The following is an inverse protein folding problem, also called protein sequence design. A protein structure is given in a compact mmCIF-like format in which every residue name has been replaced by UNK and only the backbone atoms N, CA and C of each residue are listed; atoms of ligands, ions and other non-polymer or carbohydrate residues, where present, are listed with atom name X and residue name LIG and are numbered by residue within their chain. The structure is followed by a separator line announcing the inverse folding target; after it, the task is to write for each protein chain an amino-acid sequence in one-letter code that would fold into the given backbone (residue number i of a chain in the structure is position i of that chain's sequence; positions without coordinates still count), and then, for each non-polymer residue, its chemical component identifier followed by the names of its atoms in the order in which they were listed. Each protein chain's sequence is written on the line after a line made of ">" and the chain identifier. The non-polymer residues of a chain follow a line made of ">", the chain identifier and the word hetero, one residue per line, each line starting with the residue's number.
data_IF_645795205798
#
_entry.id   IF_645795205798
#
_cell.length_a   1.000
_cell.length_b   1.000
_cell.length_c   1.000
_cell.angle_alpha   90.00
_cell.angle_beta   90.00
_cell.angle_gamma   90.00
#
_symmetry.space_group_name_H-M   'P 1'
#
loop_
_entity.id
_entity.type
_entity.pdbx_description
1 polymer ?
#
# COMPACT_ATOMS: atom_id res chain seq x y z
N UNK A 1 23.63 -54.52 23.58
CA UNK A 1 23.60 -53.01 23.60
C UNK A 1 24.76 -52.13 22.52
N UNK A 2 25.89 -52.19 22.08
CA UNK A 2 26.81 -51.54 21.09
C UNK A 2 25.65 -51.06 19.62
N UNK A 3 24.71 -52.00 19.76
CA UNK A 3 23.55 -51.61 18.30
C UNK A 3 22.47 -50.71 18.42
N UNK A 4 22.07 -50.61 19.84
CA UNK A 4 21.54 -49.59 20.08
C UNK A 4 21.91 -47.91 20.62
N UNK A 5 23.31 -48.08 20.92
CA UNK A 5 23.95 -46.74 21.24
C UNK A 5 24.34 -46.01 19.34
N UNK A 6 24.44 -46.50 18.43
CA UNK A 6 24.54 -46.70 17.24
C UNK A 6 23.35 -46.08 16.26
N UNK A 7 22.16 -46.48 17.00
CA UNK A 7 21.01 -46.20 16.05
C UNK A 7 20.36 -44.51 17.01
N UNK A 8 20.42 -44.38 18.11
CA UNK A 8 20.82 -43.49 18.74
C UNK A 8 21.78 -42.12 18.35
N UNK A 9 22.74 -42.86 17.96
CA UNK A 9 23.40 -41.73 17.83
C UNK A 9 23.05 -41.35 16.04
N UNK A 10 22.58 -41.88 15.50
CA UNK A 10 21.81 -41.63 14.09
C UNK A 10 21.05 -40.94 14.31
N UNK A 11 20.17 -40.76 15.11
CA UNK A 11 18.96 -40.42 15.12
C UNK A 11 19.07 -38.90 15.92
N UNK A 12 20.46 -38.65 16.75
CA UNK A 12 21.12 -37.44 17.69
C UNK A 12 22.10 -36.43 16.57
N UNK A 13 22.67 -37.41 15.71
CA UNK A 13 23.28 -36.97 14.06
C UNK A 13 22.36 -36.83 12.87
N UNK A 14 21.00 -36.62 12.69
CA UNK A 14 20.24 -36.40 12.19
C UNK A 14 20.25 -34.57 12.40
N UNK A 15 20.89 -34.02 11.85
CA UNK A 15 20.22 -32.42 11.58
C UNK A 15 19.25 -32.24 11.35
N UNK A 16 17.86 -31.60 11.78
CA UNK A 16 16.70 -31.47 11.08
C UNK A 16 16.26 -31.67 9.62
N UNK A 17 16.86 -32.94 8.88
CA UNK A 17 16.38 -33.06 7.87
C UNK A 17 15.15 -33.01 7.48
N UNK A 18 14.26 -33.20 8.47
CA UNK A 18 12.73 -33.17 8.61
C UNK A 18 12.31 -31.49 8.63
N UNK A 19 13.21 -30.91 8.65
CA UNK A 19 12.89 -29.13 8.67
C UNK A 19 13.58 -28.16 8.03
N UNK A 20 14.14 -28.94 7.17
CA UNK A 20 14.97 -28.27 5.90
C UNK A 20 13.79 -28.51 4.69
N UNK A 21 12.69 -28.16 4.96
CA UNK A 21 11.89 -27.72 3.75
C UNK A 21 12.03 -26.74 3.85
N UNK A 22 13.42 -26.18 2.57
CA UNK A 22 13.79 -25.22 1.91
C UNK A 22 12.32 -24.65 1.66
N UNK A 23 11.75 -23.44 2.05
CA UNK A 23 10.46 -22.82 1.84
C UNK A 23 10.95 -21.71 0.92
N UNK A 24 11.01 -22.03 -0.51
CA UNK A 24 11.42 -21.42 -1.61
C UNK A 24 10.54 -20.18 -2.15
N UNK A 25 9.04 -20.24 -1.44
CA UNK A 25 7.91 -19.16 -1.81
C UNK A 25 7.71 -18.41 -1.35
N UNK A 26 8.83 -18.25 -0.08
CA UNK A 26 8.51 -17.47 1.23
C UNK A 26 9.55 -16.16 0.96
N UNK A 27 8.78 -14.97 2.15
CA UNK A 27 9.72 -13.75 2.28
C UNK A 27 10.98 -13.72 2.68
N UNK A 28 11.36 -14.82 3.78
CA UNK A 28 12.29 -14.96 4.61
C UNK A 28 13.36 -15.90 3.52
N UNK A 29 12.70 -16.72 2.27
CA UNK A 29 13.52 -17.18 1.11
C UNK A 29 13.88 -16.05 0.23
N UNK A 30 13.75 -15.12 0.42
CA UNK A 30 14.20 -14.16 -1.04
C UNK A 30 15.03 -13.12 -0.28
N UNK A 31 15.03 -13.12 1.03
CA UNK A 31 15.35 -11.65 1.92
C UNK A 31 16.32 -12.01 2.87
N UNK A 32 16.60 -13.49 3.15
CA UNK A 32 17.09 -13.76 4.88
C UNK A 32 17.58 -13.21 5.87
N UNK A 33 17.71 -13.73 6.95
CA UNK A 33 17.47 -12.74 8.13
C UNK A 33 18.06 -11.65 8.60
N UNK A 34 17.30 -10.69 9.02
CA UNK A 34 17.10 -9.76 9.86
C UNK A 34 18.12 -8.06 9.68
N UNK A 35 19.55 -8.31 9.06
CA UNK A 35 20.28 -7.77 8.90
C UNK A 35 20.02 -6.84 7.51
N UNK A 36 19.79 -7.42 6.31
CA UNK A 36 19.65 -7.29 5.05
C UNK A 36 18.29 -6.56 4.67
N UNK A 37 17.54 -6.70 5.75
CA UNK A 37 16.03 -5.95 5.75
C UNK A 37 16.54 -4.54 6.32
N UNK A 38 17.39 -3.92 7.18
CA UNK A 38 17.63 -2.56 7.49
C UNK A 38 18.26 -1.51 6.46
N UNK A 39 18.99 -2.58 5.14
CA UNK A 39 19.61 -2.18 4.24
C UNK A 39 18.83 -1.98 3.01
N UNK A 40 17.90 -2.71 3.21
CA UNK A 40 16.40 -2.77 2.07
C UNK A 40 15.13 -1.74 2.23
N UNK A 41 15.36 -1.38 3.69
CA UNK A 41 14.21 -0.55 3.89
C UNK A 41 15.16 0.92 3.78
N UNK A 42 16.49 1.02 3.85
CA UNK A 42 16.90 2.09 3.10
C UNK A 42 17.15 2.06 1.77
N UNK A 43 17.13 1.78 0.99
CA UNK A 43 17.15 1.21 -0.30
C UNK A 43 15.79 2.27 -1.17
N UNK A 44 14.79 2.12 -0.01
CA UNK A 44 13.21 2.14 -0.37
C UNK A 44 13.31 3.80 0.26
N UNK A 45 14.17 4.46 0.78
CA UNK A 45 14.49 6.17 1.19
C UNK A 45 14.37 6.91 -0.55
N UNK A 46 14.66 6.58 -0.96
CA UNK A 46 14.79 7.06 -2.59
C UNK A 46 13.59 8.15 -3.21
N UNK A 47 12.61 8.42 -2.36
CA UNK A 47 11.93 9.12 -2.68
C UNK A 47 10.81 9.85 -1.18
N UNK A 48 11.04 11.45 -1.56
CA UNK A 48 9.45 12.34 -1.43
C UNK A 48 9.40 13.44 -0.55
N UNK A 49 9.54 14.81 -1.44
CA UNK A 49 8.99 16.11 -0.86
C UNK A 49 7.68 16.18 -0.81
N UNK A 50 6.66 15.02 -1.34
CA UNK A 50 5.32 15.17 -1.94
C UNK A 50 4.77 15.32 -0.64
N UNK A 51 4.83 14.63 0.60
CA UNK A 51 4.29 14.36 1.06
C UNK A 51 4.23 15.56 2.21
N UNK A 52 5.13 16.60 2.66
CA UNK A 52 5.20 17.74 3.07
C UNK A 52 4.45 18.56 2.65
N UNK A 53 4.07 18.73 1.38
CA UNK A 53 3.30 19.79 0.92
C UNK A 53 1.87 19.32 0.96
N UNK A 54 1.33 17.49 1.00
CA UNK A 54 -0.07 17.13 1.09
C UNK A 54 -0.86 17.66 2.65
N UNK A 55 0.02 17.21 3.48
CA UNK A 55 -0.57 17.24 4.86
C UNK A 55 -0.94 18.65 5.47
N UNK A 56 -0.20 19.59 4.24
CA UNK A 56 -0.31 21.39 4.86
C UNK A 56 -0.36 22.26 3.85
N UNK A 57 -1.28 21.65 3.26
CA UNK A 57 -1.75 22.36 1.57
C UNK A 57 -0.57 23.45 1.04
N UNK A 58 0.72 22.76 0.86
CA UNK A 58 2.04 23.61 0.26
C UNK A 58 3.24 23.92 1.47
N UNK A 59 2.98 23.76 2.55
CA UNK A 59 4.09 24.59 3.27
C UNK A 59 4.87 23.39 4.05
N UNK A 60 6.08 22.99 3.99
CA UNK A 60 6.77 21.60 4.72
C UNK A 60 6.54 21.99 6.22
N UNK A 61 5.39 21.18 7.34
CA UNK A 61 5.61 21.68 8.15
C UNK A 61 6.14 20.80 9.13
N UNK A 62 7.07 21.28 10.37
CA UNK A 62 7.35 20.55 11.20
C UNK A 62 6.54 19.09 11.42
N UNK A 63 5.29 19.23 11.59
CA UNK A 63 4.31 18.19 11.34
C UNK A 63 4.43 16.56 10.38
N UNK A 64 4.91 17.27 9.36
CA UNK A 64 5.00 15.57 8.77
C UNK A 64 6.40 15.12 8.91
N UNK A 65 7.51 15.93 8.68
CA UNK A 65 9.01 15.68 9.00
C UNK A 65 9.15 14.99 10.12
N UNK A 66 8.36 15.53 11.10
CA UNK A 66 8.29 15.11 12.91
C UNK A 66 7.65 13.48 12.70
N UNK A 67 6.19 13.53 12.17
CA UNK A 67 5.58 12.06 12.06
C UNK A 67 6.73 10.67 10.84
N UNK A 68 7.48 11.53 9.94
CA UNK A 68 7.83 10.75 9.02
C UNK A 68 9.14 10.00 9.65
N UNK A 69 10.00 11.11 10.63
CA UNK A 69 11.35 10.79 11.27
C UNK A 69 10.75 9.88 12.71
N UNK A 70 9.41 9.92 12.87
CA UNK A 70 9.35 9.15 13.95
C UNK A 70 9.08 7.42 12.94
N UNK A 71 8.41 7.47 11.91
CA UNK A 71 7.92 6.20 11.97
C UNK A 71 9.29 5.33 10.69
N UNK A 72 10.50 6.37 10.18
CA UNK A 72 12.15 5.78 10.33
C UNK A 72 12.47 5.75 11.30
N UNK A 73 12.32 6.46 12.45
CA UNK A 73 13.06 6.40 13.51
C UNK A 73 12.80 4.66 14.34
N UNK A 74 11.23 4.15 13.92
CA UNK A 74 10.66 2.67 14.47
C UNK A 74 11.42 1.63 13.35
N UNK A 75 12.09 2.13 12.15
CA UNK A 75 12.55 1.85 11.22
C UNK A 75 14.22 1.02 11.94
N UNK A 76 14.87 2.10 12.66
CA UNK A 76 15.88 2.26 13.21
C UNK A 76 16.92 2.93 12.49
N UNK A 77 16.58 4.00 11.94
CA UNK A 77 17.07 5.16 10.68
C UNK A 77 17.31 6.16 11.55
N UNK A 78 18.15 7.09 11.21
CA UNK A 78 18.00 8.59 12.12
C UNK A 78 18.38 9.65 10.46
N UNK A 79 18.02 10.76 11.41
CA UNK A 79 18.04 12.35 10.34
C UNK A 79 17.03 12.14 9.67
N UNK A 80 17.67 12.72 8.48
CA UNK A 80 17.18 13.20 7.29
C UNK A 80 16.88 11.59 6.49
N UNK A 81 17.48 10.81 6.42
CA UNK A 81 16.99 9.41 6.19
C UNK A 81 15.72 8.77 6.70
N UNK A 82 15.87 8.72 8.03
CA UNK A 82 14.61 8.47 8.78
C UNK A 82 13.40 9.35 8.20
N UNK A 83 13.34 10.31 7.70
CA UNK A 83 12.13 11.48 7.53
C UNK A 83 11.74 10.89 6.50
N UNK A 84 12.95 10.42 5.24
CA UNK A 84 12.56 10.15 3.75
C UNK A 84 11.78 8.36 4.00
N UNK A 85 12.60 7.76 4.60
CA UNK A 85 11.85 6.50 4.71
C UNK A 85 10.57 6.46 5.04
N UNK A 86 10.87 7.40 6.62
CA UNK A 86 9.10 6.77 7.19
C UNK A 86 7.91 8.17 5.94
N UNK A 87 8.54 8.91 5.44
CA UNK A 87 7.43 9.34 4.74
C UNK A 87 7.05 8.50 3.27
N UNK A 88 8.24 7.77 2.40
CA UNK A 88 8.11 6.63 1.63
C UNK A 88 6.88 5.50 2.08
N UNK A 89 7.38 5.34 3.32
CA UNK A 89 6.21 4.04 4.03
C UNK A 89 4.87 4.80 4.12
N UNK A 90 4.59 6.13 4.44
CA UNK A 90 3.33 6.64 4.86
C UNK A 90 2.86 7.03 3.66
N UNK A 91 3.11 6.41 2.57
CA UNK A 91 2.57 6.43 1.20
C UNK A 91 3.05 7.60 0.69
N UNK A 92 4.19 8.69 0.87
CA UNK A 92 4.73 9.28 -0.16
C UNK A 92 4.38 9.18 -1.55
N UNK A 93 5.18 7.80 -1.98
CA UNK A 93 5.19 7.36 -3.08
C UNK A 93 3.59 7.69 -3.79
N UNK A 94 2.72 7.29 -3.23
CA UNK A 94 1.15 7.36 -3.67
C UNK A 94 0.43 9.19 -3.70
N UNK A 95 0.72 9.61 -2.26
CA UNK A 95 1.35 11.25 -2.85
C UNK A 95 1.84 11.37 -4.14
N UNK A 96 3.35 11.38 -4.29
CA UNK A 96 4.24 11.87 -5.70
C UNK A 96 3.86 11.07 -6.82
N UNK A 97 3.15 10.41 -6.86
CA UNK A 97 2.87 9.34 -8.15
C UNK A 97 1.34 9.95 -8.72
N UNK A 98 0.68 10.80 -8.23
CA UNK A 98 -0.53 11.79 -8.59
C UNK A 98 -1.45 11.71 -7.79
N UNK A 99 -1.15 10.52 -6.85
CA UNK A 99 -2.42 10.46 -5.70
C UNK A 99 -2.99 12.19 -5.10
N UNK A 100 -2.20 13.23 -5.16
CA UNK A 100 -2.46 14.91 -4.66
C UNK A 100 -1.68 15.51 -5.86
N UNK A 101 -0.68 15.59 -6.38
CA UNK A 101 -0.45 16.09 -7.14
C UNK A 101 -0.73 16.19 -9.10
N UNK A 102 -1.51 15.14 -9.06
CA UNK A 102 -2.56 15.10 -10.16
C UNK A 102 -4.02 15.32 -9.54
N UNK A 103 -4.37 14.32 -8.86
CA UNK A 103 -5.58 14.36 -8.14
C UNK A 103 -6.13 15.74 -7.44
N UNK A 104 -4.89 16.38 -6.94
CA UNK A 104 -5.18 17.56 -6.08
C UNK A 104 -5.98 19.09 -6.93
N UNK A 105 -5.04 18.63 -8.17
CA UNK A 105 -6.34 19.47 -9.29
C UNK A 105 -6.77 18.87 -10.05
N UNK A 106 -6.58 17.60 -10.76
CA UNK A 106 -7.30 16.81 -11.84
C UNK A 106 -8.90 15.90 -10.85
N UNK A 107 -8.41 15.30 -9.70
CA UNK A 107 -9.45 14.78 -9.07
C UNK A 107 -10.60 15.92 -8.23
N UNK A 108 -9.97 16.70 -7.56
CA UNK A 108 -10.67 18.20 -7.37
C UNK A 108 -11.37 18.79 -8.36
N UNK A 109 -10.73 18.42 -10.14
CA UNK A 109 -11.34 18.69 -11.30
C UNK A 109 -12.23 17.30 -11.49
N UNK A 110 -11.79 16.03 -11.36
CA UNK A 110 -12.79 14.76 -11.70
C UNK A 110 -13.60 14.40 -10.57
N UNK A 111 -13.54 14.74 -9.53
CA UNK A 111 -14.76 15.12 -8.68
C UNK A 111 -15.39 16.06 -8.88
N UNK A 112 -14.90 17.17 -9.30
CA UNK A 112 -15.78 18.37 -10.35
C UNK A 112 -16.79 17.64 -11.37
N UNK A 113 -15.88 17.11 -12.01
CA UNK A 113 -16.10 16.33 -12.95
C UNK A 113 -16.94 15.16 -13.28
N UNK A 114 -16.99 14.51 -12.43
CA UNK A 114 -18.02 12.68 -11.85
C UNK A 114 -19.04 13.65 -11.46
N UNK A 115 -19.14 14.95 -11.20
CA UNK A 115 -20.07 15.36 -10.27
C UNK A 115 -20.58 15.86 -11.75
N UNK A 116 -19.90 16.03 -12.83
CA UNK A 116 -20.07 16.82 -14.18
C UNK A 116 -20.94 15.52 -14.96
N UNK A 117 -19.85 14.32 -14.87
CA UNK A 117 -20.95 13.72 -15.61
C UNK A 117 -22.09 13.24 -15.48
N UNK A 118 -22.46 13.42 -14.81
CA UNK A 118 -24.13 12.99 -14.20
C UNK A 118 -24.91 14.20 -14.78
N UNK A 119 -24.27 15.70 -15.27
CA UNK A 119 -25.15 16.88 -15.83
C UNK A 119 -24.01 17.26 -17.25
N UNK A 120 -23.17 16.71 -17.40
CA UNK A 120 -22.39 17.43 -19.16
C UNK A 120 -22.59 16.42 -20.09
N UNK A 121 -22.76 14.80 -19.09
CA UNK A 121 -22.91 14.29 -20.28
C UNK A 121 -23.78 13.92 -21.52
N UNK A 122 -24.46 15.07 -21.51
CA UNK A 122 -25.89 15.08 -22.69
C UNK A 122 -25.30 15.94 -23.50
N UNK A 123 -23.85 16.73 -23.44
CA UNK A 123 -23.59 17.05 -24.41
C UNK A 123 -22.24 17.39 -24.66
N UNK A 124 -20.83 17.10 -23.93
CA UNK A 124 -19.68 17.25 -24.19
C UNK A 124 -18.70 16.01 -23.49
N UNK A 125 -18.10 15.12 -23.79
CA UNK A 125 -17.04 14.41 -23.83
C UNK A 125 -17.75 12.93 -24.12
N UNK A 126 -17.28 12.08 -25.12
CA UNK A 126 -17.36 10.56 -25.79
C UNK A 126 -16.33 10.17 -25.33
N UNK A 127 -15.25 10.77 -24.47
CA UNK A 127 -13.80 9.75 -24.15
C UNK A 127 -13.63 10.29 -22.80
N UNK A 128 -13.76 10.47 -21.59
CA UNK A 128 -13.81 10.86 -20.38
C UNK A 128 -14.73 9.39 -19.40
N UNK A 129 -15.00 8.41 -19.88
CA UNK A 129 -15.76 7.62 -18.95
C UNK A 129 -14.57 6.51 -18.99
N UNK A 130 -14.29 6.25 -17.63
CA UNK A 130 -13.02 5.67 -16.73
C UNK A 130 -13.81 4.25 -16.57
N UNK A 131 -14.02 3.87 -18.46
CA UNK A 131 -14.19 2.10 -18.41
C UNK A 131 -12.62 1.92 -17.67
N UNK A 132 -12.32 0.69 -16.56
CA UNK A 132 -11.24 0.26 -16.10
C UNK A 132 -10.05 0.12 -16.92
N UNK A 133 -9.49 1.36 -16.91
CA UNK A 133 -8.30 0.76 -17.99
C UNK A 133 -6.98 0.69 -16.97
N UNK A 134 -6.63 -1.08 -16.98
CA UNK A 134 -5.51 -1.16 -16.30
C UNK A 134 -4.44 -0.34 -16.44
N UNK A 135 -4.10 0.10 -17.67
CA UNK A 135 -2.89 1.08 -18.03
C UNK A 135 -3.00 2.17 -16.63
N UNK A 136 -4.07 3.12 -16.62
CA UNK A 136 -4.41 4.13 -15.82
C UNK A 136 -3.59 4.24 -14.17
N UNK A 137 -4.36 2.59 -13.78
CA UNK A 137 -4.13 1.93 -12.75
C UNK A 137 -1.86 1.59 -12.39
N UNK A 138 -1.68 1.51 -13.23
CA UNK A 138 -0.63 1.27 -13.75
C UNK A 138 0.46 2.16 -13.91
N UNK A 139 0.12 3.00 -14.63
CA UNK A 139 0.47 4.42 -14.61
C UNK A 139 0.71 5.13 -13.56
N UNK A 140 -0.15 5.02 -12.60
CA UNK A 140 -0.51 5.71 -11.20
C UNK A 140 0.21 4.78 -9.96
N UNK A 141 1.06 3.44 -10.34
CA UNK A 141 1.36 3.17 -9.72
C UNK A 141 3.16 2.83 -9.99
N UNK A 142 3.53 3.30 -10.74
CA UNK A 142 4.94 3.26 -11.12
C UNK A 142 5.58 4.24 -10.63
N UNK A 143 5.21 4.90 -9.45
CA UNK A 143 6.34 5.43 -8.60
C UNK A 143 5.78 5.57 -7.07
N UNK A 144 4.91 4.47 -7.06
CA UNK A 144 4.64 3.57 -5.63
C UNK A 144 5.55 2.97 -4.93
N UNK A 145 5.49 2.88 -3.38
CA UNK A 145 6.25 1.75 -2.91
C UNK A 145 5.91 0.69 -3.80
N UNK A 146 7.21 -0.37 -4.00
CA UNK A 146 7.16 -1.51 -4.18
C UNK A 146 7.89 -2.56 -3.65
N UNK A 147 8.14 -3.21 -3.97
CA UNK A 147 8.95 -5.09 -3.12
C UNK A 147 10.18 -4.49 -3.48
N UNK A 148 11.30 -5.13 -2.10
CA UNK A 148 12.77 -4.76 -2.45
C UNK A 148 13.27 -5.82 -3.62
N UNK A 149 14.16 -5.71 -4.47
CA UNK A 149 14.87 -6.95 -5.20
C UNK A 149 15.24 -7.58 -4.53
N UNK A 150 15.41 -9.03 -4.59
CA UNK A 150 15.81 -10.69 -3.84
C UNK A 150 17.43 -9.69 -3.28
N UNK A 151 18.19 -10.62 -2.06
CA UNK A 151 19.22 -10.13 -2.26
C UNK A 151 19.98 -11.99 -1.74
N UNK A 152 18.71 -12.90 -1.84
CA UNK A 152 19.14 -14.40 -1.84
C UNK A 152 19.77 -14.55 -3.01
N UNK A 153 20.62 -15.09 -3.20
CA UNK A 153 21.42 -15.71 -4.13
C UNK A 153 21.54 -17.98 -4.33
N UNK A 154 21.06 -18.14 -3.61
CA UNK A 154 20.73 -19.64 -3.57
C UNK A 154 19.72 -20.07 -4.34
N UNK A 155 20.16 -20.97 -5.52
CA UNK A 155 19.10 -21.60 -6.66
C UNK A 155 19.99 -22.49 -7.89
N UNK A 156 19.16 -22.53 -8.61
CA UNK A 156 19.95 -22.97 -9.75
C UNK A 156 20.54 -21.67 -10.45
N UNK A 157 21.47 -22.31 -11.31
CA UNK A 157 22.65 -21.36 -11.85
C UNK A 157 21.85 -20.27 -12.75
N UNK A 158 20.41 -20.45 -13.49
CA UNK A 158 20.03 -18.98 -13.97
C UNK A 158 19.64 -18.13 -12.83
N UNK A 159 19.02 -18.55 -12.14
CA UNK A 159 18.34 -18.03 -10.72
C UNK A 159 19.66 -17.12 -10.04
N UNK A 160 21.09 -17.68 -10.15
CA UNK A 160 22.28 -16.75 -9.38
C UNK A 160 22.61 -15.73 -10.57
N UNK A 161 22.40 -16.41 -12.00
CA UNK A 161 23.02 -15.25 -13.35
C UNK A 161 22.04 -13.93 -13.07
N UNK A 162 20.54 -14.10 -12.90
CA UNK A 162 19.44 -13.22 -12.58
C UNK A 162 19.55 -12.46 -11.46
N UNK A 163 20.30 -12.52 -10.47
CA UNK A 163 21.06 -12.33 -9.28
C UNK A 163 21.73 -11.23 -9.37
N UNK A 164 22.83 -11.73 -10.37
CA UNK A 164 23.98 -11.04 -10.56
C UNK A 164 23.84 -9.91 -11.19
N UNK A 165 22.50 -10.02 -11.83
CA UNK A 165 21.94 -9.17 -13.61
C UNK A 165 21.68 -8.17 -12.55
N UNK A 166 20.53 -8.44 -11.60
CA UNK A 166 20.08 -7.31 -10.98
C UNK A 166 20.96 -6.48 -9.59
N UNK A 167 22.37 -7.12 -9.46
CA UNK A 167 23.20 -6.26 -8.59
C UNK A 167 23.96 -5.05 -9.18
N UNK A 168 23.52 -4.91 -10.49
CA UNK A 168 24.22 -3.76 -10.63
C UNK A 168 23.16 -2.39 -11.46
N UNK A 169 21.89 -2.55 -10.56
CA UNK A 169 20.70 -1.73 -10.28
C UNK A 169 21.89 -0.32 -9.91
N UNK A 170 21.31 0.44 -10.11
CA UNK A 170 21.88 1.70 -9.14
C UNK A 170 21.11 2.41 -8.13
N UNK A 171 21.53 2.25 -7.20
CA UNK A 171 21.30 1.99 -6.06
C UNK A 171 20.72 3.39 -5.00
N UNK A 172 20.86 4.48 -5.60
CA UNK A 172 20.74 5.80 -6.02
C UNK A 172 19.71 6.78 -6.73
N UNK A 173 19.54 5.76 -7.84
CA UNK A 173 17.96 5.86 -8.41
C UNK A 173 16.77 4.92 -8.19
N UNK A 174 15.56 5.61 -8.25
CA UNK A 174 14.45 4.71 -7.68
C UNK A 174 14.13 3.72 -8.99
N UNK A 175 13.66 2.62 -8.43
CA UNK A 175 13.77 1.47 -9.01
C UNK A 175 13.22 1.19 -10.57
N UNK A 176 11.98 2.29 -10.17
CA UNK A 176 11.11 2.73 -11.70
C UNK A 176 12.01 3.85 -12.48
N UNK A 177 13.11 3.69 -12.20
CA UNK A 177 13.70 4.79 -13.37
C UNK A 177 14.04 3.87 -14.74
N UNK A 178 13.96 4.42 -15.63
CA UNK A 178 14.46 3.87 -16.75
C UNK A 178 15.72 3.05 -17.27
N UNK A 179 16.49 3.26 -16.47
CA UNK A 179 17.47 2.35 -16.36
C UNK A 179 17.89 1.01 -15.62
N UNK A 180 17.13 1.20 -14.26
CA UNK A 180 16.64 -0.11 -13.57
C UNK A 180 15.27 -0.60 -13.86
N UNK A 181 14.77 -0.30 -14.69
CA UNK A 181 13.72 -1.26 -15.50
C UNK A 181 14.27 -1.58 -16.57
N UNK A 182 15.50 -1.41 -17.40
CA UNK A 182 15.76 -2.00 -18.24
C UNK A 182 16.53 -3.18 -17.65
N UNK A 183 17.27 -3.16 -16.84
CA UNK A 183 17.85 -4.08 -16.32
C UNK A 183 16.83 -5.58 -15.41
N UNK A 184 15.75 -4.78 -14.88
CA UNK A 184 14.92 -6.21 -14.70
C UNK A 184 14.10 -6.47 -15.57
N UNK A 185 13.77 -5.41 -16.57
CA UNK A 185 13.08 -6.23 -18.15
C UNK A 185 13.91 -7.65 -18.72
N UNK A 186 15.14 -7.22 -18.64
CA UNK A 186 16.21 -8.33 -18.97
C UNK A 186 16.16 -9.44 -17.89
N UNK A 187 16.77 -9.58 -16.94
CA UNK A 187 16.50 -10.31 -15.99
C UNK A 187 15.06 -11.38 -16.22
N UNK A 188 13.65 -10.38 -16.45
CA UNK A 188 12.58 -10.95 -16.71
C UNK A 188 12.86 -12.03 -17.82
N UNK A 189 12.98 -11.54 -19.16
CA UNK A 189 14.08 -12.33 -19.93
C UNK A 189 14.81 -13.64 -20.31
N UNK A 190 15.89 -13.24 -18.87
CA UNK A 190 16.78 -14.17 -19.01
C UNK A 190 15.82 -15.49 -18.09
N UNK A 191 15.42 -15.50 -16.93
CA UNK A 191 14.48 -16.17 -16.62
C UNK A 191 13.56 -17.08 -17.11
N UNK A 192 12.44 -16.26 -18.36
CA UNK A 192 11.82 -16.67 -19.36
C UNK A 192 11.85 -17.66 -20.10
N UNK A 193 13.47 -17.46 -20.61
CA UNK A 193 13.98 -18.48 -22.00
C UNK A 193 14.16 -20.05 -21.14
N UNK A 194 13.95 -20.23 -19.99
CA UNK A 194 14.12 -21.66 -19.47
C UNK A 194 12.79 -22.74 -20.21
N UNK A 195 13.21 -23.25 -20.83
CA UNK A 195 12.42 -24.95 -21.33
C UNK A 195 13.23 -25.63 -20.35
N UNK A 196 12.48 -26.92 -19.74
CA UNK A 196 12.99 -27.96 -18.82
C UNK A 196 13.76 -27.37 -17.59
N UNK A 197 13.21 -27.56 -16.09
CA UNK A 197 13.55 -27.50 -14.98
C UNK A 197 12.80 -28.17 -14.76
N UNK A 198 13.89 -29.54 -14.07
CA UNK A 198 13.46 -30.99 -13.95
C UNK A 198 12.77 -30.72 -12.25
N UNK A 199 13.71 -29.73 -11.95
CA UNK A 199 13.95 -30.29 -10.24
C UNK A 199 12.49 -28.85 -9.49
N UNK A 200 11.63 -29.34 -8.93
CA UNK A 200 10.31 -28.89 -8.03
C UNK A 200 10.91 -27.77 -7.57
N UNK A 201 12.15 -27.74 -6.92
CA UNK A 201 12.40 -26.93 -6.02
C UNK A 201 13.13 -25.54 -6.50
N UNK A 202 13.28 -25.62 -7.78
CA UNK A 202 13.99 -24.61 -8.82
C UNK A 202 12.69 -23.77 -9.61
N UNK A 203 11.85 -24.53 -9.76
CA UNK A 203 11.06 -25.04 -10.70
C UNK A 203 10.16 -23.53 -10.24
N UNK A 204 9.66 -23.54 -8.45
CA UNK A 204 8.82 -23.06 -7.90
C UNK A 204 10.17 -21.55 -7.23
N UNK A 205 11.16 -21.64 -7.19
CA UNK A 205 11.92 -20.60 -6.74
C UNK A 205 11.75 -19.74 -7.95
N UNK A 206 12.33 -20.25 -8.94
CA UNK A 206 11.93 -19.31 -10.33
C UNK A 206 10.84 -18.94 -10.71
N UNK A 207 9.18 -19.09 -10.22
CA UNK A 207 8.30 -18.84 -10.57
C UNK A 207 7.80 -17.69 -9.72
N UNK A 208 8.56 -17.80 -8.08
CA UNK A 208 8.60 -16.83 -6.71
C UNK A 208 8.99 -15.44 -8.12
N UNK A 209 10.53 -15.91 -8.27
CA UNK A 209 11.57 -14.94 -8.69
C UNK A 209 10.62 -13.61 -9.78
N UNK A 210 10.16 -14.80 -10.92
CA UNK A 210 9.15 -14.23 -11.89
C UNK A 210 8.35 -13.15 -11.39
N UNK A 211 7.35 -14.27 -10.78
CA UNK A 211 6.09 -12.86 -9.87
C UNK A 211 6.54 -11.74 -9.31
N UNK A 212 8.17 -11.52 -8.50
CA UNK A 212 8.41 -10.44 -7.52
C UNK A 212 9.03 -9.57 -8.77
N UNK A 213 9.82 -9.94 -10.34
CA UNK A 213 10.22 -9.15 -11.00
C UNK A 213 9.59 -8.44 -11.78
N UNK A 214 8.16 -9.47 -12.12
CA UNK A 214 6.79 -9.16 -12.85
C UNK A 214 6.30 -7.22 -11.71
N UNK A 215 6.38 -8.08 -10.62
CA UNK A 215 5.23 -6.84 -9.80
C UNK A 215 6.34 -5.74 -9.46
N UNK A 216 7.72 -5.85 -9.56
CA UNK A 216 8.69 -4.65 -9.62
C UNK A 216 8.37 -3.72 -10.92
N UNK A 217 8.78 -4.59 -11.66
CA UNK A 217 8.38 -4.05 -13.51
C UNK A 217 6.52 -3.74 -13.58
N UNK A 218 5.91 -3.57 -12.71
CA UNK A 218 4.89 -2.95 -12.52
C UNK A 218 3.64 -3.93 -13.50
N UNK A 219 3.79 -4.87 -13.76
CA UNK A 219 3.61 -6.08 -14.73
C UNK A 219 2.54 -6.98 -14.13
N UNK A 220 1.28 -6.50 -13.60
CA UNK A 220 0.52 -7.16 -12.81
C UNK A 220 0.21 -8.11 -13.11
N UNK A 221 -0.31 -8.25 -14.10
CA UNK A 221 -0.95 -9.45 -15.37
C UNK A 221 -0.14 -10.53 -14.69
N UNK A 222 1.09 -10.77 -15.21
CA UNK A 222 2.23 -11.48 -15.01
C UNK A 222 2.62 -11.90 -13.64
N UNK A 223 2.71 -10.76 -12.97
CA UNK A 223 3.06 -10.92 -11.17
C UNK A 223 1.54 -11.75 -10.70
N UNK A 224 0.71 -11.76 -11.17
CA UNK A 224 -0.56 -12.56 -10.82
C UNK A 224 -0.20 -13.67 -11.19
N UNK A 225 -0.05 -14.01 -12.80
CA UNK A 225 -0.02 -15.43 -13.07
C UNK A 225 0.79 -15.99 -12.43
N UNK A 226 2.21 -16.18 -12.54
CA UNK A 226 3.10 -16.73 -11.83
C UNK A 226 3.13 -17.04 -10.44
N UNK A 227 2.06 -15.71 -9.76
CA UNK A 227 1.54 -16.25 -8.11
C UNK A 227 1.01 -17.07 -8.50
N UNK A 228 -0.43 -17.11 -9.13
CA UNK A 228 -1.26 -18.12 -8.79
C UNK A 228 -0.95 -19.79 -8.96
N UNK A 229 -0.29 -19.83 -10.41
CA UNK A 229 0.71 -20.61 -10.63
C UNK A 229 1.27 -21.24 -9.52
N UNK A 230 2.42 -20.51 -9.02
CA UNK A 230 3.21 -20.90 -7.27
C UNK A 230 2.40 -21.31 -6.30
N UNK A 231 1.13 -20.84 -5.87
CA UNK A 231 0.66 -20.57 -5.04
C UNK A 231 -0.49 -22.23 -4.99
N UNK A 232 -0.90 -22.21 -6.53
CA UNK A 232 -1.52 -23.87 -6.34
C UNK A 232 -0.50 -25.34 -6.96
N UNK A 233 0.55 -24.81 -7.07
CA UNK A 233 1.59 -25.94 -6.81
C UNK A 233 1.97 -26.18 -5.37
N UNK A 234 2.07 -24.91 -4.68
CA UNK A 234 2.81 -25.41 -3.38
C UNK A 234 1.52 -25.61 -2.28
N UNK A 235 0.39 -25.01 -2.59
CA UNK A 235 -0.90 -26.13 -1.54
C UNK A 235 -1.01 -27.18 -2.14
N UNK A 236 -0.48 -28.07 -3.09
CA UNK A 236 -0.52 -29.69 -3.44
C UNK A 236 0.64 -30.08 -2.33
N UNK A 237 1.84 -29.38 -2.65
CA UNK A 237 2.85 -29.39 -1.36
C UNK A 237 3.09 -29.06 0.12
N UNK A 238 1.97 -28.62 0.32
CA UNK A 238 1.65 -28.01 1.78
C UNK A 238 2.91 -27.52 2.21
N UNK A 239 3.79 -26.80 1.22
CA UNK A 239 4.56 -25.47 1.38
C UNK A 239 4.25 -24.02 1.30
N UNK A 240 4.56 -23.07 1.91
CA UNK A 240 4.16 -21.55 2.26
C UNK A 240 4.63 -21.15 1.33
N UNK A 241 3.80 -20.13 0.81
CA UNK A 241 3.72 -19.54 -0.09
C UNK A 241 3.43 -17.93 0.10
N UNK A 242 3.86 -17.41 0.83
CA UNK A 242 3.67 -16.09 1.63
C UNK A 242 3.72 -14.80 0.63
N UNK A 243 5.13 -15.16 -0.10
CA UNK A 243 5.36 -13.85 -1.07
C UNK A 243 4.77 -14.10 -2.57
N UNK A 244 4.28 -15.30 -2.87
CA UNK A 244 3.73 -14.82 -4.25
C UNK A 244 1.87 -14.61 -3.52
N UNK A 245 2.23 -15.35 -2.48
CA UNK A 245 0.28 -14.71 -2.27
C UNK A 245 0.04 -13.57 -1.73
N UNK A 246 1.23 -12.25 -1.21
CA UNK A 246 1.22 -11.45 -1.43
C UNK A 246 1.15 -10.47 -2.34
N UNK A 247 2.06 -10.99 -3.69
CA UNK A 247 2.19 -10.34 -5.12
C UNK A 247 0.74 -10.66 -5.70
N UNK A 248 -0.13 -12.00 -5.50
CA UNK A 248 -1.54 -12.36 -6.30
C UNK A 248 -2.18 -11.38 -5.59
N UNK A 249 -2.37 -11.19 -3.80
CA UNK A 249 -3.13 -10.09 -3.73
C UNK A 249 -3.49 -8.50 -4.12
N UNK A 250 -1.93 -8.25 -4.00
CA UNK A 250 -1.98 -6.69 -4.17
C UNK A 250 -1.94 -6.68 -5.85
N UNK A 251 -1.40 -7.68 -6.94
CA UNK A 251 -1.66 -7.44 -8.02
C UNK A 251 -3.23 -7.46 -8.63
N UNK A 252 -4.30 -8.46 -8.09
CA UNK A 252 -5.45 -8.59 -8.00
C UNK A 252 -6.19 -7.23 -7.83
N UNK A 253 -6.20 -6.21 -6.84
CA UNK A 253 -6.15 -5.13 -7.28
C UNK A 253 -6.66 -3.97 -8.63
N UNK A 254 -6.41 -4.77 -9.68
CA UNK A 254 -5.88 -4.50 -11.20
C UNK A 254 -6.28 -5.12 -12.21
N UNK A 255 -7.50 -5.88 -11.33
CA UNK A 255 -8.68 -7.17 -11.83
C UNK A 255 -9.94 -5.98 -12.30
N UNK A 256 -10.15 -6.04 -13.13
CA UNK A 256 -11.61 -5.54 -13.56
C UNK A 256 -12.58 -5.36 -12.89
N UNK A 257 -12.94 -7.24 -12.31
CA UNK A 257 -13.72 -7.53 -11.18
C UNK A 257 -12.72 -8.12 -10.39
N UNK A 258 -13.22 -7.46 -8.71
CA UNK A 258 -12.61 -8.03 -7.51
C UNK A 258 -13.26 -8.11 -6.98
N UNK A 259 -13.10 -9.47 -5.74
CA UNK A 259 -13.33 -9.64 -4.78
C UNK A 259 -12.74 -9.32 -3.61
N UNK A 260 -12.56 -8.06 -2.73
CA UNK A 260 -11.69 -7.14 -2.31
C UNK A 260 -11.94 -8.40 -0.84
N UNK A 261 -12.70 -8.60 -0.26
CA UNK A 261 -13.31 -9.02 1.17
C UNK A 261 -12.57 -10.47 0.99
N UNK A 262 -12.40 -11.37 -0.23
CA UNK A 262 -12.05 -12.97 -0.29
C UNK A 262 -10.44 -12.22 -0.42
N UNK A 263 -10.25 -11.53 -1.26
CA UNK A 263 -8.42 -11.35 -1.64
C UNK A 263 -7.71 -11.18 -0.45
N UNK A 264 -8.30 -9.78 0.51
CA UNK A 264 -7.49 -9.83 1.54
C UNK A 264 -7.76 -10.69 2.82
N UNK A 265 -8.57 -11.45 3.01
CA UNK A 265 -8.98 -12.62 3.61
C UNK A 265 -8.04 -13.70 3.53
N UNK A 266 -7.89 -14.19 2.04
CA UNK A 266 -7.50 -15.63 2.03
C UNK A 266 -5.76 -15.38 1.51
N UNK A 267 -5.66 -14.35 0.68
CA UNK A 267 -4.33 -14.36 0.38
C UNK A 267 -3.65 -13.04 0.77
N UNK A 268 -4.19 -11.55 1.26
CA UNK A 268 -2.92 -10.93 2.06
C UNK A 268 -3.08 -11.33 3.59
N UNK A 269 -3.72 -11.53 4.10
CA UNK A 269 -3.80 -12.14 5.87
C UNK A 269 -3.11 -13.31 5.51
N UNK A 270 -3.20 -14.46 4.93
CA UNK A 270 -2.33 -15.52 4.66
C UNK A 270 -0.94 -14.75 4.93
N UNK A 271 -0.54 -13.97 3.60
CA UNK A 271 0.98 -13.72 3.26
C UNK A 271 1.41 -12.95 4.86
N UNK A 272 1.01 -12.39 5.66
CA UNK A 272 1.23 -11.98 6.85
C UNK A 272 1.48 -12.78 8.31
N UNK A 273 0.32 -13.87 8.16
CA UNK A 273 -0.11 -14.25 8.86
C UNK A 273 1.16 -16.11 9.08
N UNK A 274 1.22 -16.10 8.35
CA UNK A 274 2.41 -17.09 8.42
C UNK A 274 3.67 -16.80 8.16
N UNK A 275 4.08 -15.58 8.25
CA UNK A 275 5.39 -14.89 8.58
C UNK A 275 5.13 -14.15 9.62
N UNK A 276 4.61 -13.89 10.91
CA UNK A 276 3.70 -13.07 11.56
C UNK A 276 5.42 -11.82 12.36
N UNK A 277 6.49 -12.77 12.18
CA UNK A 277 7.90 -11.92 12.90
C UNK A 277 8.21 -10.89 11.44
N UNK A 278 8.24 -11.35 10.13
CA UNK A 278 8.30 -10.95 9.13
C UNK A 278 8.69 -9.53 9.30
N UNK A 279 10.15 -8.47 9.14
CA UNK A 279 10.15 -7.57 9.36
C UNK A 279 9.66 -6.46 7.93
N UNK A 280 9.07 -6.84 6.98
CA UNK A 280 8.76 -6.62 6.01
C UNK A 280 7.50 -6.31 5.49
N UNK A 281 6.72 -6.84 7.01
CA UNK A 281 4.89 -6.94 7.24
C UNK A 281 4.47 -5.29 6.98
N UNK A 282 5.30 -4.39 7.49
CA UNK A 282 4.95 -2.54 7.68
C UNK A 282 4.76 -2.34 6.11
N UNK A 283 5.64 -2.45 5.35
CA UNK A 283 5.99 -2.59 3.90
C UNK A 283 4.72 -3.04 2.90
N UNK A 284 4.66 -4.51 3.60
CA UNK A 284 3.68 -5.20 2.67
C UNK A 284 2.21 -4.47 3.18
N UNK A 285 1.83 -3.73 4.72
CA UNK A 285 0.72 -3.00 4.97
C UNK A 285 0.75 -1.70 3.98
N UNK A 286 1.55 -1.02 3.57
CA UNK A 286 1.88 0.28 3.10
C UNK A 286 1.53 0.25 1.36
N UNK A 287 2.13 -1.16 0.66
CA UNK A 287 1.90 -1.66 -0.70
C UNK A 287 0.60 -1.83 -0.82
N UNK A 288 0.07 -2.49 -0.31
CA UNK A 288 -1.46 -3.10 -0.27
C UNK A 288 -2.33 -2.02 0.03
N UNK A 289 -2.25 -1.14 1.15
CA UNK A 289 -3.14 0.14 1.47
C UNK A 289 -2.88 1.05 0.58
N UNK A 290 -1.98 1.34 -0.23
CA UNK A 290 -1.88 2.16 -1.31
C UNK A 290 -2.38 1.71 -2.66
N UNK A 291 -2.30 0.38 -3.13
CA UNK A 291 -3.39 -0.14 -4.53
C UNK A 291 -4.89 -0.26 -4.24
N UNK A 292 -5.21 -0.86 -2.55
CA UNK A 292 -6.82 -0.35 -2.24
C UNK A 292 -6.35 1.03 -2.57
N UNK A 293 -6.00 2.09 -2.52
CA UNK A 293 -6.51 3.73 -2.49
C UNK A 293 -6.59 3.94 -3.39
N UNK A 294 -5.89 3.74 -4.51
CA UNK A 294 -5.62 4.29 -5.99
C UNK A 294 -6.93 3.70 -6.33
N UNK A 295 -7.22 2.10 -6.67
CA UNK A 295 -8.14 1.01 -7.23
C UNK A 295 -9.71 1.95 -6.11
N UNK A 296 -9.67 2.32 -5.49
CA UNK A 296 -11.33 2.85 -4.84
C UNK A 296 -11.13 4.21 -4.66
N UNK A 297 -10.31 5.10 -4.98
CA UNK A 297 -10.21 6.40 -5.00
C UNK A 297 -11.60 7.21 -5.20
N UNK A 298 -12.24 7.41 -3.57
CA UNK A 298 -13.36 7.65 -2.87
C UNK A 298 -14.38 8.32 -3.58
N UNK A 299 -14.74 8.61 -4.93
CA UNK A 299 -15.14 9.00 -5.76
C UNK A 299 -16.49 8.92 -5.48
N UNK A 300 -17.05 7.97 -4.91
CA UNK A 300 -18.55 7.76 -4.75
C UNK A 300 -18.87 6.86 -3.50
N UNK A 301 -19.94 7.22 -2.98
CA UNK A 301 -20.37 6.68 -1.75
C UNK A 301 -20.33 5.06 -1.60
N UNK A 302 -20.44 4.52 -2.78
CA UNK A 302 -20.65 2.97 -2.62
C UNK A 302 -19.24 2.37 -2.58
N UNK A 303 -17.79 3.01 -3.56
CA UNK A 303 -17.06 2.96 -3.45
C UNK A 303 -16.38 3.08 -2.00
N UNK A 304 -16.48 4.33 -1.53
CA UNK A 304 -16.41 4.26 -0.11
C UNK A 304 -16.78 3.18 1.05
N UNK A 305 -18.23 2.20 1.08
CA UNK A 305 -18.58 1.41 1.42
C UNK A 305 -17.81 0.04 1.52
N UNK A 306 -17.33 0.31 0.31
CA UNK A 306 -16.13 -1.28 0.23
C UNK A 306 -15.02 -0.78 0.35
N UNK A 307 -14.15 0.39 0.01
CA UNK A 307 -13.08 0.78 0.96
C UNK A 307 -13.11 1.12 2.64
N UNK A 308 -13.92 1.51 3.13
CA UNK A 308 -14.43 1.27 4.35
C UNK A 308 -14.34 -0.28 5.12
N UNK A 309 -14.87 -1.12 4.67
CA UNK A 309 -15.20 -2.53 4.82
C UNK A 309 -13.42 -3.40 5.10
N UNK A 310 -12.81 -2.95 4.11
CA UNK A 310 -11.37 -3.22 3.86
C UNK A 310 -10.28 -2.89 4.83
N UNK A 311 -10.28 -1.00 4.76
CA UNK A 311 -9.65 -0.75 5.95
C UNK A 311 -10.21 -1.73 7.61
N UNK A 312 -11.41 -1.83 7.64
CA UNK A 312 -11.77 -2.59 9.09
C UNK A 312 -11.28 -3.89 8.94
N UNK A 313 -11.02 -4.96 7.87
CA UNK A 313 -10.50 -5.89 7.65
C UNK A 313 -8.94 -5.66 7.94
N UNK A 314 -8.05 -4.95 7.19
CA UNK A 314 -6.67 -4.78 7.96
C UNK A 314 -6.70 -4.11 9.11
N UNK A 315 -7.34 -3.24 9.84
CA UNK A 315 -7.37 -3.19 11.38
C UNK A 315 -7.35 -4.71 12.23
N UNK A 316 -8.15 -5.05 11.67
CA UNK A 316 -8.98 -6.81 12.36
C UNK A 316 -7.19 -7.20 12.18
N UNK A 317 -6.52 -7.35 11.17
CA UNK A 317 -5.73 -8.30 10.75
C UNK A 317 -3.97 -7.51 11.76
N UNK A 318 -4.22 -6.11 11.75
CA UNK A 318 -3.32 -5.71 12.32
C UNK A 318 -3.43 -5.86 13.98
N UNK A 319 -4.33 -5.84 14.85
CA UNK A 319 -4.98 -6.39 16.12
C UNK A 319 -4.71 -7.70 15.97
N UNK A 320 -3.94 -8.62 15.70
CA UNK A 320 -3.46 -10.09 16.00
C UNK A 320 -2.67 -10.04 17.04
N UNK A 321 -2.57 -11.17 18.00
CA UNK A 321 -1.86 -10.76 18.72
C UNK A 321 -0.04 -11.56 18.43
N UNK A 322 -0.18 -12.09 17.07
CA UNK A 322 0.83 -12.80 16.53
C UNK A 322 1.92 -11.75 15.57
N UNK A 323 1.14 -10.37 15.09
CA UNK A 323 2.01 -9.80 14.59
C UNK A 323 2.95 -8.76 15.52
N UNK A 324 4.02 -8.83 14.86
CA UNK A 324 5.18 -7.51 15.27
C UNK A 324 5.03 -6.33 14.60
N UNK A 325 5.56 -5.37 15.34
CA UNK A 325 5.65 -4.26 14.74
C UNK A 325 4.41 -2.98 14.68
N UNK A 326 3.40 -3.67 15.18
CA UNK A 326 2.17 -3.30 15.90
C UNK A 326 2.10 -1.77 15.69
N UNK A 327 3.14 -0.81 16.36
CA UNK A 327 3.02 0.40 16.38
C UNK A 327 2.41 1.29 14.99
N UNK A 328 3.85 0.46 14.21
CA UNK A 328 4.15 0.77 12.84
C UNK A 328 3.02 0.46 11.64
N UNK A 329 2.31 -0.63 11.70
CA UNK A 329 1.15 -1.05 11.00
C UNK A 329 0.12 0.02 11.23
N UNK A 330 0.10 0.14 13.01
CA UNK A 330 -1.02 0.95 13.03
C UNK A 330 -0.72 2.31 12.14
N UNK A 331 0.15 2.77 12.54
CA UNK A 331 0.22 4.49 12.27
C UNK A 331 0.26 4.74 10.45
N UNK A 332 0.81 3.32 9.91
CA UNK A 332 0.55 3.67 8.24
C UNK A 332 -1.04 3.60 8.07
N UNK A 333 -1.51 2.59 8.49
CA UNK A 333 -3.28 2.19 8.25
C UNK A 333 -3.53 3.86 9.10
N UNK A 334 -3.82 4.68 9.85
CA UNK A 334 -4.01 5.75 10.93
C UNK A 334 -3.82 6.76 9.29
N UNK A 335 -2.76 7.02 8.90
CA UNK A 335 -2.34 7.62 7.94
C UNK A 335 -3.80 7.95 6.72
N UNK A 336 -3.62 6.61 6.12
CA UNK A 336 -4.64 6.23 5.03
C UNK A 336 -5.83 6.78 5.83
N UNK A 337 -6.18 6.89 6.83
CA UNK A 337 -7.48 7.44 7.14
C UNK A 337 -7.45 8.97 7.45
N UNK A 338 -6.19 9.70 7.60
CA UNK A 338 -5.86 11.22 7.50
C UNK A 338 -6.18 11.57 6.30
N UNK A 339 -5.42 10.94 4.86
CA UNK A 339 -5.73 11.53 3.51
C UNK A 339 -6.78 11.19 3.32
N UNK A 340 -7.31 10.50 3.97
CA UNK A 340 -9.65 10.58 3.54
C UNK A 340 -9.69 11.49 4.00
N UNK A 341 -9.58 11.59 5.09
CA UNK A 341 -10.14 12.74 6.12
C UNK A 341 -9.98 13.97 5.09
N UNK A 342 -8.54 14.19 4.64
CA UNK A 342 -7.88 15.55 3.64
C UNK A 342 -8.57 15.90 2.30
N UNK A 343 -8.95 14.88 2.08
CA UNK A 343 -9.64 14.40 0.91
C UNK A 343 -11.47 14.96 0.69
N UNK A 344 -11.95 14.57 1.43
CA UNK A 344 -13.29 14.61 1.98
C UNK A 344 -13.65 16.12 2.14
N UNK A 345 -12.77 16.49 2.90
CA UNK A 345 -12.58 17.97 3.52
C UNK A 345 -11.91 19.11 2.21
N UNK A 346 -10.85 18.53 1.64
CA UNK A 346 -10.78 19.48 -0.14
C UNK A 346 -12.15 19.64 -0.71
N UNK A 347 -12.59 18.40 -1.25
CA UNK A 347 -13.83 18.28 -2.00
C UNK A 347 -14.79 18.79 -1.63
N UNK A 348 -15.21 18.65 -0.80
CA UNK A 348 -16.71 19.90 0.57
C UNK A 348 -16.09 21.31 -0.08
N UNK A 349 -15.11 21.55 0.31
CA UNK A 349 -14.02 23.08 -0.27
C UNK A 349 -14.51 23.34 -1.14
N UNK A 350 -13.90 22.88 -2.43
CA UNK A 350 -13.67 23.09 -3.75
C UNK A 350 -15.10 23.08 -4.31
N UNK A 351 -16.11 21.94 -4.07
CA UNK A 351 -17.01 22.50 -4.32
C UNK A 351 -18.15 23.20 -4.16
N UNK A 352 -18.39 22.98 -2.68
CA UNK A 352 -18.95 24.06 -2.02
C UNK A 352 -18.70 25.92 -2.03
N UNK A 353 -17.37 26.14 -2.34
CA UNK A 353 -17.20 27.29 -2.80
C UNK A 353 -16.83 27.31 -4.52
N UNK A 354 -17.42 27.12 -5.09
CA UNK A 354 -16.83 26.93 -6.85
C UNK A 354 -17.82 28.52 -7.12
N UNK A 355 -17.32 28.74 -8.06
CA UNK A 355 -17.46 30.08 -9.01
C UNK A 355 -18.44 29.86 -10.27
N UNK A 356 -18.09 28.34 -10.75
CA UNK A 356 -18.45 27.51 -12.01
C UNK A 356 -20.00 27.27 -11.25
N UNK A 357 -20.96 28.06 -12.22
CA UNK A 357 -22.32 28.17 -12.29
C UNK A 357 -23.25 26.77 -12.65
N UNK A 358 -22.67 26.04 -13.48
CA UNK A 358 -23.16 24.88 -14.01
C UNK A 358 -22.75 23.83 -12.51
N UNK A 359 -21.67 23.48 -11.95
CA UNK A 359 -21.65 22.77 -10.44
C UNK A 359 -22.60 23.74 -9.57
N UNK A 360 -22.43 24.85 -9.41
CA UNK A 360 -22.86 25.16 -8.11
C UNK A 360 -24.59 25.15 -8.03
N UNK A 361 -25.20 25.32 -9.37
CA UNK A 361 -26.83 25.58 -9.02
C UNK A 361 -27.30 24.15 -9.47
N UNK A 362 -26.17 23.39 -9.20
CA UNK A 362 -26.87 22.32 -9.47
C UNK A 362 -27.41 21.29 -8.56
N UNK A 363 -28.45 20.44 -8.01
CA UNK A 363 -28.57 19.85 -6.99
C UNK A 363 -27.60 18.63 -6.44
N UNK A 364 -27.45 18.36 -7.17
CA UNK A 364 -26.38 17.13 -7.18
C UNK A 364 -25.35 17.13 -6.39
N UNK A 365 -24.83 18.67 -6.59
CA UNK A 365 -23.79 18.84 -5.80
C UNK A 365 -23.69 19.16 -4.44
N UNK A 366 -24.99 19.31 -3.93
CA UNK A 366 -25.55 19.31 -2.35
C UNK A 366 -25.54 17.79 -2.15
N UNK A 367 -25.63 17.27 -2.81
CA UNK A 367 -26.38 15.36 -2.50
C UNK A 367 -24.53 15.30 -2.16
N UNK A 368 -23.95 15.45 -3.17
CA UNK A 368 -22.69 15.27 -2.90
C UNK A 368 -21.45 15.71 -1.59
N UNK A 369 -21.73 16.59 -1.69
CA UNK A 369 -20.70 17.46 -0.76
C UNK A 369 -21.21 16.84 0.65
N UNK A 370 -22.50 16.59 1.23
CA UNK A 370 -23.20 16.50 1.97
C UNK A 370 -23.22 14.59 2.59
N UNK A 371 -22.65 13.99 1.32
CA UNK A 371 -21.87 11.92 1.42
C UNK A 371 -20.86 12.37 2.04
N UNK A 372 -19.83 13.43 1.11
CA UNK A 372 -18.47 13.80 1.42
C UNK A 372 -18.36 14.33 3.03
N UNK A 373 -19.20 14.91 3.64
CA UNK A 373 -19.38 15.16 5.08
C UNK A 373 -19.64 14.43 6.00
N UNK A 374 -20.54 13.03 5.48
CA UNK A 374 -20.85 11.75 6.71
C UNK A 374 -19.52 11.25 6.44
N UNK A 375 -18.89 10.72 5.32
CA UNK A 375 -17.54 9.82 4.87
C UNK A 375 -16.53 10.86 6.12
N UNK A 376 -16.46 11.75 6.01
CA UNK A 376 -15.54 12.62 6.59
C UNK A 376 -15.58 12.18 8.17
N UNK A 377 -16.70 12.90 8.58
CA UNK A 377 -16.91 12.43 10.23
C UNK A 377 -16.51 10.70 10.45
N UNK A 378 -17.01 9.85 9.77
CA UNK A 378 -17.46 8.26 9.74
C UNK A 378 -15.39 7.77 9.87
N UNK A 379 -14.92 8.80 9.18
CA UNK A 379 -13.49 8.19 9.10
C UNK A 379 -12.89 8.98 10.26
N UNK A 380 -12.91 10.14 11.13
CA UNK A 380 -12.52 10.61 12.40
C UNK A 380 -12.95 9.72 13.48
N UNK A 381 -14.40 9.56 13.58
CA UNK A 381 -14.40 8.57 14.44
C UNK A 381 -13.74 6.67 14.61
N UNK A 382 -13.43 6.14 13.24
CA UNK A 382 -12.56 5.19 13.30
C UNK A 382 -11.16 5.32 12.90
N UNK A 383 -10.73 6.48 12.86
CA UNK A 383 -9.21 6.99 13.44
C UNK A 383 -9.21 7.40 14.61
N UNK A 384 -10.14 7.46 15.01
CA UNK A 384 -10.05 7.70 16.74
C UNK A 384 -9.85 6.26 17.81
N UNK A 385 -10.65 4.84 16.62
CA UNK A 385 -10.57 3.60 17.54
C UNK A 385 -9.27 3.11 17.32
N UNK A 386 -8.78 3.83 16.26
CA UNK A 386 -7.25 2.92 15.44
C UNK A 386 -6.27 4.27 16.46
N UNK A 387 -6.26 5.12 17.04
CA UNK A 387 -5.55 6.18 18.12
C UNK A 387 -5.53 5.25 19.43
N UNK A 388 -6.43 4.70 20.11
CA UNK A 388 -7.04 3.99 21.16
C UNK A 388 -5.92 3.10 21.66
N UNK A 389 -6.23 1.66 20.24
CA UNK A 389 -5.04 0.53 19.98
C UNK A 389 -4.17 0.91 20.16
N UNK A 390 -3.29 2.05 19.11
CA UNK A 390 -1.77 2.34 18.83
C UNK A 390 -1.45 3.37 20.68
N UNK A 391 -2.62 3.64 21.46
CA UNK A 391 -2.14 4.13 22.52
C UNK A 391 -1.77 3.01 23.77
N UNK A 392 -2.73 2.18 23.89
CA UNK A 392 -2.45 1.01 24.43
C UNK A 392 -1.47 0.28 24.36
N UNK A 393 -0.97 -0.07 23.50
CA UNK A 393 0.72 -1.02 23.21
C UNK A 393 1.42 0.04 23.99
N UNK A 394 1.60 1.46 24.61
CA UNK A 394 2.76 2.08 25.26
C UNK A 394 3.88 2.32 24.52
N UNK A 395 4.73 2.47 25.22
CA UNK A 395 5.99 3.21 24.58
C UNK A 395 6.75 4.20 25.40
N UNK A 396 8.12 4.36 25.24
CA UNK A 396 9.28 5.76 24.95
C UNK A 396 8.19 7.03 25.00
N UNK A 397 8.86 8.03 25.92
CA UNK A 397 8.57 9.33 25.69
C UNK A 397 8.10 9.96 24.18
N UNK A 398 9.11 9.62 23.30
CA UNK A 398 8.65 10.21 21.81
C UNK A 398 7.46 9.26 21.32
N UNK A 399 7.14 8.03 21.57
CA UNK A 399 5.96 7.25 21.19
C UNK A 399 4.76 7.93 21.51
N UNK A 400 4.65 8.54 23.13
CA UNK A 400 3.38 8.91 23.39
C UNK A 400 3.47 10.59 22.99
N UNK A 401 4.34 11.30 22.81
CA UNK A 401 4.49 12.83 22.17
C UNK A 401 3.67 12.14 20.67
N UNK A 402 3.91 11.67 20.21
CA UNK A 402 3.57 11.43 18.87
C UNK A 402 2.07 11.01 18.28
N UNK A 403 1.64 9.83 19.64
CA UNK A 403 0.36 9.13 19.47
C UNK A 403 -0.56 10.61 20.27
N UNK A 404 -0.21 11.55 21.04
CA UNK A 404 -1.02 12.70 21.68
C UNK A 404 -0.99 13.86 20.54
N UNK A 405 -0.21 13.69 19.67
CA UNK A 405 0.38 14.65 18.83
C UNK A 405 -1.02 13.59 17.16
N UNK A 406 -1.08 12.95 17.23
CA UNK A 406 -2.43 12.19 16.18
C UNK A 406 -3.45 12.65 16.70
N UNK A 407 -3.84 12.56 18.05
CA UNK A 407 -4.32 12.65 18.28
C UNK A 407 -5.62 13.87 18.38
N UNK A 408 -4.68 15.04 18.75
CA UNK A 408 -4.52 16.40 18.63
C UNK A 408 -4.79 16.67 17.06
N UNK A 409 -4.59 15.98 15.93
CA UNK A 409 -4.29 16.46 14.83
C UNK A 409 -6.02 15.76 14.45
N UNK A 410 -6.44 14.80 15.05
CA UNK A 410 -7.79 14.39 14.51
C UNK A 410 -8.83 14.90 15.43
N UNK A 411 -8.98 15.66 16.88
CA UNK A 411 -9.73 15.90 17.38
C UNK A 411 -9.68 17.63 17.35
N UNK A 412 -8.86 18.50 17.67
CA UNK A 412 -8.38 19.56 17.72
C UNK A 412 -8.25 20.30 15.72
N UNK A 413 -8.09 19.71 15.13
CA UNK A 413 -8.05 20.20 13.92
C UNK A 413 -9.00 19.62 13.19
N UNK A 414 -9.45 18.43 12.91
CA UNK A 414 -9.83 18.05 11.74
C UNK A 414 -11.61 17.72 12.43
N UNK A 415 -11.74 17.00 13.43
CA UNK A 415 -13.13 17.26 14.35
C UNK A 415 -13.51 18.90 14.39
N UNK A 416 -12.97 19.72 14.81
CA UNK A 416 -13.16 21.24 14.87
C UNK A 416 -13.43 21.55 13.33
N UNK A 417 -13.20 21.61 12.59
CA UNK A 417 -13.14 21.86 11.13
C UNK A 417 -14.60 22.04 10.36
N UNK A 418 -14.74 20.23 11.23
CA UNK A 418 -16.59 19.58 10.82
C UNK A 418 -17.23 20.99 10.91
N UNK A 419 -17.14 21.57 11.64
CA UNK A 419 -18.26 22.59 11.78
C UNK A 419 -18.34 23.63 10.71
N UNK A 420 -17.07 24.05 10.32
CA UNK A 420 -16.60 25.09 9.25
C UNK A 420 -17.18 24.41 7.92
N UNK A 421 -17.31 23.15 7.23
CA UNK A 421 -17.43 22.45 6.70
C UNK A 421 -18.89 22.84 6.25
N UNK A 422 -19.50 22.15 7.44
CA UNK A 422 -21.16 22.28 7.54
C UNK A 422 -21.68 23.79 7.38
N UNK A 423 -20.93 24.98 7.68
CA UNK A 423 -21.58 26.38 7.32
C UNK A 423 -20.64 26.51 6.12
N UNK A 424 -20.21 25.73 5.42
CA UNK A 424 -19.82 26.02 3.22
C UNK A 424 -21.19 25.26 2.50
N UNK A 425 -21.51 23.84 3.47
CA UNK A 425 -22.66 23.27 2.84
C UNK A 425 -23.84 24.09 3.15
N UNK A 426 -24.26 24.71 4.01
CA UNK A 426 -25.73 25.76 3.99
C UNK A 426 -25.71 26.67 3.22
N UNK A 427 -24.31 27.53 3.54
CA UNK A 427 -24.36 28.66 2.51
C UNK A 427 -24.92 27.86 1.10
N UNK A 428 -23.99 27.05 0.33
CA UNK A 428 -24.29 26.38 -0.92
C UNK A 428 -26.47 26.12 -0.95
N UNK A 429 -26.40 25.38 -0.35
CA UNK A 429 -27.67 25.24 0.00
C UNK A 429 -28.76 26.07 0.00
N UNK A 430 -28.58 27.06 0.89
CA UNK A 430 -29.28 28.70 0.99
C UNK A 430 -29.17 29.19 -0.52
N UNK A 431 -27.82 29.48 -1.59
CA UNK A 431 -27.85 29.98 -2.77
C UNK A 431 -28.76 28.97 -3.45
N UNK A 432 -28.48 27.65 -3.68
CA UNK A 432 -29.31 26.87 -4.71
C UNK A 432 -30.83 27.17 -4.17
N UNK A 433 -31.39 26.99 -2.99
CA UNK A 433 -32.83 27.24 -2.57
C UNK A 433 -33.45 28.71 -2.97
N UNK A 434 -32.09 29.78 -3.46
CA UNK A 434 -32.82 31.06 -4.06
C UNK A 434 -32.63 30.99 -4.98
N UNK A 435 -32.71 29.92 -6.03
CA UNK A 435 -32.75 30.01 -7.29
C UNK A 435 -33.78 29.27 -7.87
N UNK A 436 -34.56 29.21 -6.96
CA UNK A 436 -36.16 28.00 -7.08
C UNK A 436 -36.80 28.91 -6.90
N UNK A 437 -36.71 29.92 -5.68
CA UNK A 437 -37.68 30.72 -5.63
C UNK A 437 -37.55 32.30 -6.26
#
# INVERSE_FOLDING_TARGET
>A
MRSVVVILFIILIMPDIANATTEYATFESFYKESSAIKWILSAVVALILAATIFFTGGTATPIVASIGSWVGGMMGLSGIAATKAGLALLGGGSIASGGFGVIGGTTLLSAALSFSTNVVFDYAIEEAITEYQYKNLVDYSKKMLTLPLPVNDSGSEKYKETIKLLSVINKEQPTFSSNNQKIIKNAIKLMQRTKDISNINDKSKNYALLSLLYFISNDYINAKKYSSLLIKYTKQLGIKSTLPSFIYATSSLYDENIDLSFITKHYFYYSIMQEPDNPLIPILFSIYLDRIFIRFDCCTYDDYLVYKNSLKNIFIIIKSNSIDNKKLNYTILLTRYIELIKLNQQKIISLATTNNKTIRNNSKTLLEINNSLNIYYNLINEANNIIKHLSSLGGNSTDRKNVIYFYNLLKKNYKKDGKRLEILIDNLKKYQENLIG
#
